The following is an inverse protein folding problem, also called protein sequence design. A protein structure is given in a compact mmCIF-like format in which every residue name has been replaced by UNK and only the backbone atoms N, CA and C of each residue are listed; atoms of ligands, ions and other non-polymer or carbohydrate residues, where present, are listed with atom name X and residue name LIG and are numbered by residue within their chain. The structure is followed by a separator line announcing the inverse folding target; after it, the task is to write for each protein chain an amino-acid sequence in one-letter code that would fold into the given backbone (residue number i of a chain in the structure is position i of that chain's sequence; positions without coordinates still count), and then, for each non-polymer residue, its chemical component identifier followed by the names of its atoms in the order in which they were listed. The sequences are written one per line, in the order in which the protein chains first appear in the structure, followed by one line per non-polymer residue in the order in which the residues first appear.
data_IF_714623346475
#
_entry.id   IF_714623346475
#
_cell.length_a   1.000
_cell.length_b   1.000
_cell.length_c   1.000
_cell.angle_alpha   90.00
_cell.angle_beta   90.00
_cell.angle_gamma   90.00
#
_symmetry.space_group_name_H-M   'P 1'
#
loop_
_entity.id
_entity.type
_entity.pdbx_description
1 polymer ?
#
# COMPACT_ATOMS: atom_id res chain seq x y z
N UNK A 1 9.17 7.64 27.02
CA UNK A 1 9.05 9.11 26.30
C UNK A 1 8.31 9.27 24.76
N UNK A 2 7.23 9.73 24.82
CA UNK A 2 7.10 9.46 23.15
C UNK A 2 7.16 9.88 22.24
N UNK A 3 7.70 8.93 21.07
CA UNK A 3 8.09 9.13 19.47
C UNK A 3 7.52 10.36 18.31
N UNK A 4 8.66 11.11 18.22
CA UNK A 4 7.79 12.60 17.77
C UNK A 4 8.09 12.09 16.13
N UNK A 5 9.03 11.43 15.70
CA UNK A 5 9.12 11.08 14.50
C UNK A 5 7.87 10.35 13.62
N UNK A 6 8.09 11.15 12.10
CA UNK A 6 6.94 10.32 11.25
C UNK A 6 6.85 9.15 11.09
N UNK A 7 5.89 8.55 10.51
CA UNK A 7 5.54 7.13 9.89
C UNK A 7 6.02 7.16 8.43
N UNK A 8 6.84 6.73 8.15
CA UNK A 8 6.86 6.68 6.80
C UNK A 8 5.78 5.55 5.75
N UNK A 9 5.53 6.13 4.74
CA UNK A 9 4.92 5.48 3.92
C UNK A 9 4.98 5.60 2.47
N UNK A 10 5.32 4.12 1.78
CA UNK A 10 5.45 3.55 0.51
C UNK A 10 4.78 2.94 -0.65
N UNK A 11 4.33 3.95 -2.00
CA UNK A 11 4.35 2.80 -2.52
C UNK A 11 5.00 3.23 -4.33
N UNK A 12 4.59 2.50 -5.01
CA UNK A 12 4.64 2.82 -6.59
C UNK A 12 4.03 4.36 -7.33
N UNK A 13 3.09 4.52 -6.53
CA UNK A 13 2.31 5.57 -7.14
C UNK A 13 1.85 6.06 -6.04
N UNK A 14 1.01 7.16 -6.85
CA UNK A 14 -0.49 7.83 -5.40
C UNK A 14 -1.37 7.21 -5.15
N UNK A 15 -1.53 5.39 -5.75
CA UNK A 15 -2.45 4.73 -4.75
C UNK A 15 -2.67 4.65 -2.86
N UNK A 16 -0.84 4.76 -2.85
CA UNK A 16 -0.83 4.48 -1.32
C UNK A 16 -1.53 6.04 -0.67
N UNK A 17 -1.71 6.57 -1.38
CA UNK A 17 -2.96 7.59 -0.31
C UNK A 17 -4.17 7.14 0.10
N UNK A 18 -4.85 5.87 -0.21
CA UNK A 18 -5.72 5.10 0.67
C UNK A 18 -5.33 4.82 1.93
N UNK A 19 -3.89 4.26 1.60
CA UNK A 19 -3.15 3.54 3.34
C UNK A 19 -3.41 4.94 4.14
N UNK A 20 -2.35 6.21 3.65
CA UNK A 20 -2.18 7.44 3.97
C UNK A 20 -3.85 8.06 5.18
N UNK A 21 -4.92 8.17 4.00
CA UNK A 21 -6.43 8.44 4.89
C UNK A 21 -6.43 7.57 5.87
N UNK A 22 -6.04 6.26 5.88
CA UNK A 22 -6.30 5.11 7.25
C UNK A 22 -5.28 5.53 8.14
N UNK A 23 -4.33 5.85 7.88
CA UNK A 23 -3.15 6.05 8.99
C UNK A 23 -3.58 7.91 9.96
N UNK A 24 -4.30 8.26 8.74
CA UNK A 24 -5.08 9.99 9.20
C UNK A 24 -6.13 9.63 10.15
N UNK A 25 -6.70 8.39 9.78
CA UNK A 25 -8.37 8.20 10.63
C UNK A 25 -8.10 7.77 11.57
N UNK A 26 -6.77 6.26 11.90
CA UNK A 26 -6.69 5.93 13.02
C UNK A 26 -5.76 6.51 13.84
N UNK A 27 -4.75 6.84 13.27
CA UNK A 27 -3.61 7.82 14.64
C UNK A 27 -3.52 9.31 13.71
N UNK A 28 -4.78 9.80 14.41
CA UNK A 28 -4.90 11.27 14.30
C UNK A 28 -3.33 11.97 14.22
N UNK A 29 -2.56 11.60 15.03
CA UNK A 29 -1.67 12.87 15.77
C UNK A 29 -0.18 12.74 15.48
N UNK A 30 0.04 11.26 14.23
CA UNK A 30 1.09 11.06 13.91
C UNK A 30 1.23 11.87 12.46
N UNK A 31 2.51 12.23 12.33
CA UNK A 31 2.99 12.76 11.32
C UNK A 31 3.48 11.69 10.57
N UNK A 32 3.33 12.06 9.08
CA UNK A 32 3.29 11.29 8.05
C UNK A 32 4.41 11.89 7.00
N UNK A 33 4.85 11.06 7.00
CA UNK A 33 5.79 10.97 5.32
C UNK A 33 5.48 10.14 4.24
N UNK A 34 5.23 9.90 3.32
CA UNK A 34 4.55 9.45 2.26
C UNK A 34 5.71 9.74 0.86
N UNK A 35 6.10 8.93 0.36
CA UNK A 35 6.77 8.64 -0.91
C UNK A 35 6.26 7.80 -2.16
N UNK A 36 6.03 7.91 -3.03
CA UNK A 36 4.99 7.86 -4.09
C UNK A 36 6.00 8.09 -5.68
N UNK A 37 6.78 6.59 -6.27
CA UNK A 37 7.41 6.11 -7.27
C UNK A 37 6.85 6.55 -8.45
N UNK A 38 6.67 7.98 -9.02
CA UNK A 38 5.44 7.98 -9.79
C UNK A 38 6.39 8.32 -11.40
N UNK A 39 7.71 7.91 -11.17
CA UNK A 39 8.63 7.99 -12.17
C UNK A 39 9.05 6.92 -12.57
N UNK A 40 8.80 5.47 -12.01
CA UNK A 40 9.06 4.28 -12.33
C UNK A 40 7.89 3.07 -12.14
N UNK A 41 6.36 3.85 -11.73
CA UNK A 41 4.85 3.09 -12.36
C UNK A 41 4.53 2.66 -13.10
N UNK A 42 3.74 1.89 -13.56
CA UNK A 42 3.43 0.92 -12.33
C UNK A 42 4.17 -0.30 -12.05
N UNK A 43 4.58 -0.50 -10.78
CA UNK A 43 4.79 -1.84 -10.40
C UNK A 43 4.55 -2.95 -10.89
N UNK A 44 3.14 -3.30 -11.04
CA UNK A 44 1.91 -4.39 -11.59
C UNK A 44 3.21 -5.47 -12.79
N UNK A 45 4.04 -4.46 -13.32
CA UNK A 45 4.50 -5.17 -15.01
C UNK A 45 5.95 -4.57 -15.04
N UNK A 46 6.83 -4.58 -13.92
CA UNK A 46 7.84 -4.69 -13.76
C UNK A 46 8.81 -6.17 -13.40
N UNK A 47 9.93 -6.34 -13.24
CA UNK A 47 10.74 -7.22 -12.86
C UNK A 47 10.92 -7.81 -11.64
N UNK A 48 11.13 -8.75 -10.64
CA UNK A 48 11.08 -8.63 -9.89
C UNK A 48 12.49 -7.53 -9.00
N UNK A 49 13.33 -8.40 -9.88
CA UNK A 49 14.78 -7.44 -9.01
C UNK A 49 14.47 -5.77 -9.26
N UNK A 50 14.16 -5.37 -10.55
CA UNK A 50 13.19 -3.78 -10.92
C UNK A 50 12.46 -3.58 -9.38
N UNK A 51 11.67 -4.33 -9.14
CA UNK A 51 11.16 -3.74 -8.16
C UNK A 51 11.34 -3.87 -6.45
N UNK A 52 12.80 -4.83 -6.54
CA UNK A 52 13.21 -4.80 -5.28
C UNK A 52 14.23 -3.62 -4.99
N UNK A 53 14.84 -3.37 -6.44
CA UNK A 53 15.54 -2.18 -6.22
C UNK A 53 15.08 -0.82 -5.50
N UNK A 54 14.16 -0.82 -6.64
CA UNK A 54 13.10 0.80 -6.41
C UNK A 54 12.56 1.26 -5.07
N UNK A 55 12.10 -0.33 -4.88
CA UNK A 55 11.74 -0.65 -3.11
C UNK A 55 12.66 0.13 -2.07
N UNK A 56 13.78 -0.41 -2.17
CA UNK A 56 15.34 -0.44 -1.47
C UNK A 56 15.23 1.35 -1.70
N UNK A 57 15.55 1.86 -2.71
CA UNK A 57 15.97 3.35 -2.92
C UNK A 57 14.54 4.43 -2.07
N UNK A 58 13.69 3.75 -2.19
CA UNK A 58 12.09 4.44 -1.20
C UNK A 58 12.56 3.99 0.23
N UNK A 59 13.04 3.14 0.90
CA UNK A 59 13.37 2.77 1.87
C UNK A 59 14.44 3.32 2.48
N UNK A 60 15.44 3.63 1.70
CA UNK A 60 16.75 4.17 2.19
C UNK A 60 16.19 5.69 2.22
N UNK A 61 15.75 6.27 1.20
CA UNK A 61 14.99 7.84 1.37
C UNK A 61 13.87 8.17 2.58
N UNK A 62 13.32 7.11 2.79
CA UNK A 62 12.20 7.51 4.52
C UNK A 62 13.15 7.18 5.49
N UNK A 63 14.08 6.10 5.91
CA UNK A 63 15.15 6.20 6.45
C UNK A 63 16.03 7.91 6.96
N UNK A 64 16.62 8.17 6.22
CA UNK A 64 17.14 9.39 5.79
C UNK A 64 16.31 10.92 5.82
N UNK A 65 14.96 10.66 5.39
CA UNK A 65 13.85 11.34 6.49
C UNK A 65 13.82 11.22 8.11
N UNK A 66 14.38 10.21 8.73
CA UNK A 66 14.17 9.94 10.25
C UNK A 66 12.82 9.55 10.58
N UNK A 67 12.36 8.44 9.39
CA UNK A 67 10.81 8.00 10.16
C UNK A 67 11.03 6.83 11.23
N UNK A 68 10.29 6.72 12.04
CA UNK A 68 10.19 5.96 13.32
C UNK A 68 9.66 3.99 12.32
N UNK A 69 9.09 4.12 11.51
CA UNK A 69 8.44 3.23 11.14
C UNK A 69 8.11 3.00 9.43
N UNK A 70 8.32 2.36 8.87
CA UNK A 70 7.26 2.37 6.74
C UNK A 70 6.44 1.36 7.01
N UNK A 71 5.39 2.08 6.37
CA UNK A 71 4.26 1.18 6.09
C UNK A 71 4.29 0.95 4.65
N UNK A 72 4.17 -0.39 3.98
CA UNK A 72 4.14 -0.31 2.54
C UNK A 72 2.69 -0.39 1.88
N UNK A 73 2.30 0.61 1.35
CA UNK A 73 1.25 0.95 0.73
C UNK A 73 0.83 -0.14 -0.15
N UNK A 74 1.90 -0.15 -0.80
CA UNK A 74 1.86 -1.16 -2.55
C UNK A 74 1.79 -2.40 -2.30
N UNK A 75 1.13 -3.09 -2.35
CA UNK A 75 0.76 -4.59 -2.74
C UNK A 75 1.80 -5.50 -3.32
N UNK A 76 2.71 -5.06 -4.71
CA UNK A 76 3.55 -5.90 -5.50
C UNK A 76 4.42 -5.37 -4.68
N UNK A 77 5.01 -3.74 -3.82
CA UNK A 77 6.33 -3.79 -3.29
C UNK A 77 5.79 -4.58 -2.08
N UNK A 78 4.59 -5.18 -1.82
CA UNK A 78 4.84 -5.82 -0.58
C UNK A 78 5.35 -7.16 -1.01
N UNK A 79 4.53 -7.76 -2.06
CA UNK A 79 4.86 -9.23 -2.25
C UNK A 79 6.37 -9.68 -3.04
N UNK A 80 7.01 -8.37 -3.36
CA UNK A 80 8.29 -8.75 -4.27
C UNK A 80 9.18 -8.28 -3.70
N UNK A 81 9.25 -7.37 -2.67
CA UNK A 81 10.50 -6.89 -1.74
C UNK A 81 10.44 -6.69 -0.11
N UNK A 82 9.23 -6.92 0.02
CA UNK A 82 9.30 -6.43 1.83
C UNK A 82 10.14 -7.06 2.46
N UNK A 83 10.09 -8.69 2.59
CA UNK A 83 11.18 -9.90 2.87
C UNK A 83 12.83 -9.67 2.58
N UNK A 84 13.22 -8.87 1.40
CA UNK A 84 14.48 -8.47 1.14
C UNK A 84 14.83 -7.24 1.70
N UNK A 85 13.92 -6.49 2.16
CA UNK A 85 13.94 -5.24 3.01
C UNK A 85 13.67 -5.68 4.62
N UNK A 86 13.72 -6.34 4.73
CA UNK A 86 13.31 -6.45 6.04
C UNK A 86 14.49 -7.03 6.94
N UNK A 87 15.28 -7.98 6.21
CA UNK A 87 16.97 -8.37 6.07
C UNK A 87 17.98 -7.45 5.84
N UNK A 88 17.40 -6.19 5.10
CA UNK A 88 18.77 -5.53 5.10
C UNK A 88 18.65 -4.27 6.41
N UNK A 89 17.31 -4.12 6.60
CA UNK A 89 16.91 -3.26 7.47
C UNK A 89 16.38 -2.98 8.64
N UNK A 90 17.06 -2.08 9.28
CA UNK A 90 16.27 -2.44 10.89
C UNK A 90 15.50 -2.21 11.28
N UNK A 91 14.92 -0.45 10.26
CA UNK A 91 13.54 0.02 11.19
C UNK A 91 11.97 -1.14 10.65
N UNK A 92 11.28 -0.98 11.70
CA UNK A 92 10.26 -2.09 11.75
C UNK A 92 9.56 -1.21 10.47
N UNK A 93 8.81 -2.39 9.44
CA UNK A 93 8.31 -2.16 8.45
C UNK A 93 7.12 -3.31 8.40
N UNK A 94 5.80 -2.79 7.99
CA UNK A 94 4.68 -3.63 7.95
C UNK A 94 4.08 -3.30 6.52
N UNK A 95 3.72 -4.70 5.51
CA UNK A 95 3.41 -4.91 4.55
C UNK A 95 1.76 -4.90 4.52
N UNK A 96 0.74 -4.74 3.57
CA UNK A 96 -0.41 -4.80 3.40
C UNK A 96 -1.05 -6.41 3.20
N UNK A 97 0.02 -7.17 2.97
CA UNK A 97 -0.55 -8.17 2.49
C UNK A 97 -0.88 -9.57 3.40
N UNK A 98 0.07 -9.70 4.58
CA UNK A 98 -0.54 -9.88 5.72
C UNK A 98 -1.54 -9.67 6.75
N UNK A 99 -1.53 -8.23 6.76
CA UNK A 99 -3.15 -8.09 7.83
C UNK A 99 -4.22 -8.10 6.26
N UNK A 100 -3.92 -8.00 5.31
CA UNK A 100 -5.19 -7.57 4.42
C UNK A 100 -5.59 -9.64 4.13
N UNK A 101 -4.27 -10.64 4.27
CA UNK A 101 -5.19 -11.65 4.48
C UNK A 101 -5.73 -12.21 5.60
N UNK A 102 -5.13 -11.48 7.07
CA UNK A 102 -6.25 -12.05 8.09
C UNK A 102 -7.13 -11.25 8.19
N UNK A 103 -7.16 -9.89 7.58
CA UNK A 103 -8.60 -9.61 7.47
C UNK A 103 -9.32 -10.67 6.73
N UNK A 104 -9.45 -11.27 5.27
CA UNK A 104 -10.01 -12.03 4.85
C UNK A 104 -10.58 -13.58 5.50
N UNK A 105 -9.26 -13.92 6.06
CA UNK A 105 -9.98 -15.22 6.65
C UNK A 105 -10.60 -15.05 7.96
N UNK A 106 -10.63 -13.66 8.66
CA UNK A 106 -11.38 -13.32 9.58
C UNK A 106 -13.24 -13.40 9.59
N UNK A 107 -13.43 -12.43 7.84
CA UNK A 107 -14.68 -12.58 7.47
C UNK A 107 -15.24 -13.25 6.25
N UNK A 108 -14.69 -14.40 5.97
CA UNK A 108 -15.27 -15.37 4.58
C UNK A 108 -16.23 -16.44 5.88
N UNK A 109 -17.17 -16.79 5.32
CA UNK A 109 -17.89 -18.12 5.87
C UNK A 109 -17.85 -19.20 5.45
N UNK A 110 -17.00 -19.17 4.04
CA UNK A 110 -17.47 -20.20 2.77
C UNK A 110 -15.75 -20.56 2.78
N UNK A 111 -14.97 -20.31 3.48
CA UNK A 111 -13.44 -20.09 3.03
C UNK A 111 -13.33 -20.08 1.38
N UNK A 112 -14.30 -19.57 0.61
CA UNK A 112 -13.51 -18.98 -0.46
C UNK A 112 -13.19 -17.57 -0.70
N UNK A 113 -12.27 -17.28 -0.81
CA UNK A 113 -11.20 -16.23 -0.61
C UNK A 113 -10.64 -15.73 -2.76
N UNK A 114 -11.40 -14.85 -2.88
CA UNK A 114 -11.03 -13.78 -4.03
C UNK A 114 -10.25 -13.10 -3.93
N UNK A 115 -9.34 -12.93 -4.87
CA UNK A 115 -7.96 -12.15 -4.69
C UNK A 115 -8.10 -10.81 -5.68
N UNK A 116 -8.26 -9.84 -5.88
CA UNK A 116 -7.77 -8.85 -7.25
C UNK A 116 -6.71 -8.07 -7.08
N UNK A 117 -5.38 -7.95 -7.85
CA UNK A 117 -4.19 -7.36 -7.92
C UNK A 117 -3.68 -7.17 -9.04
N UNK A 118 -2.26 -6.46 -9.54
CA UNK A 118 -1.83 -6.57 -10.43
C UNK A 118 -1.28 -7.82 -10.83
N UNK A 119 -0.87 -7.74 -11.94
CA UNK A 119 -0.13 -9.05 -12.32
C UNK A 119 0.84 -9.53 -11.62
N UNK A 120 1.75 -8.68 -11.25
CA UNK A 120 2.92 -8.57 -9.78
C UNK A 120 2.67 -9.70 -8.90
N UNK A 121 1.33 -9.08 -8.47
CA UNK A 121 1.32 -9.41 -7.24
C UNK A 121 0.01 -10.52 -7.47
N UNK A 122 -0.58 -11.15 -8.19
CA UNK A 122 -1.21 -12.68 -8.45
C UNK A 122 -0.24 -13.51 -8.53
N UNK A 123 0.75 -13.40 -9.65
CA UNK A 123 2.18 -14.05 -9.95
C UNK A 123 2.83 -14.31 -8.90
N UNK A 124 2.83 -13.36 -7.58
CA UNK A 124 4.10 -13.85 -6.85
C UNK A 124 3.26 -15.03 -5.70
N UNK A 125 2.06 -15.45 -5.76
CA UNK A 125 1.49 -16.05 -4.86
C UNK A 125 1.26 -15.17 -3.30
N UNK A 126 1.89 -14.26 -2.95
CA UNK A 126 1.81 -14.16 -2.10
C UNK A 126 0.70 -13.84 -0.79
N UNK A 127 -0.19 -13.33 -1.20
CA UNK A 127 -1.62 -13.84 -0.52
C UNK A 127 -1.91 -15.30 -0.86
N UNK A 128 -2.16 -15.63 -1.25
CA UNK A 128 -2.39 -17.51 -1.62
C UNK A 128 -1.75 -18.25 -0.30
N UNK A 129 -0.25 -17.88 -0.46
CA UNK A 129 0.23 -18.32 0.88
C UNK A 129 -0.35 -18.13 2.42
N UNK A 130 0.40 -16.48 2.01
CA UNK A 130 -0.29 -16.17 3.38
C UNK A 130 -2.03 -17.12 4.09
N UNK A 131 -2.92 -17.00 3.31
CA UNK A 131 -3.73 -17.21 3.46
C UNK A 131 -3.93 -18.39 3.70
N UNK A 132 -3.34 -19.29 3.10
CA UNK A 132 -3.20 -20.91 3.29
C UNK A 132 -2.95 -21.16 4.62
N UNK A 133 -1.32 -20.45 4.74
CA UNK A 133 -0.88 -20.66 5.90
C UNK A 133 -2.13 -20.50 7.50
N UNK A 134 -2.70 -19.44 7.38
CA UNK A 134 -3.72 -19.17 8.38
C UNK A 134 -4.68 -20.27 8.44
N UNK A 135 -5.47 -20.30 7.41
CA UNK A 135 -6.64 -21.47 7.07
C UNK A 135 -6.22 -22.41 5.99
N UNK A 136 -5.50 -23.75 6.31
CA UNK A 136 -5.35 -24.81 4.94
C UNK A 136 -6.21 -25.03 4.23
N UNK A 137 -7.61 -24.71 4.71
CA UNK A 137 -8.67 -25.31 4.46
C UNK A 137 -9.44 -24.32 3.08
N UNK A 138 -8.63 -22.96 3.26
CA UNK A 138 -9.31 -21.68 2.19
C UNK A 138 -8.72 -21.83 0.75
N UNK A 139 -10.11 -21.94 0.31
CA UNK A 139 -10.01 -21.72 -1.22
C UNK A 139 -9.66 -20.61 -1.59
N UNK A 140 -8.39 -20.53 -2.48
CA UNK A 140 -7.73 -19.16 -2.77
C UNK A 140 -7.98 -18.93 -4.32
N UNK A 141 -8.83 -18.06 -4.99
CA UNK A 141 -8.38 -17.81 -6.73
C UNK A 141 -8.14 -16.12 -6.53
N UNK A 142 -7.14 -16.20 -7.07
CA UNK A 142 -6.01 -14.66 -7.55
C UNK A 142 -6.58 -14.52 -9.03
N UNK A 143 -7.27 -13.26 -9.16
CA UNK A 143 -7.27 -12.44 -10.72
C UNK A 143 -6.49 -11.45 -11.19
N UNK A 144 -5.72 -11.43 -12.27
CA UNK A 144 -4.88 -10.02 -12.28
C UNK A 144 -5.81 -8.77 -12.79
N UNK A 145 -6.07 -8.07 -12.53
CA UNK A 145 -6.86 -6.78 -12.23
C UNK A 145 -6.23 -5.72 -13.11
N UNK A 146 -5.03 -5.95 -13.64
CA UNK A 146 -4.18 -4.38 -13.90
C UNK A 146 -4.83 -3.21 -14.61
N UNK A 147 -5.95 -3.51 -15.24
CA UNK A 147 -6.82 -2.20 -16.16
C UNK A 147 -7.30 -1.90 -14.89
N UNK A 148 -7.68 -1.87 -13.71
CA UNK A 148 -8.62 -1.19 -12.62
C UNK A 148 -7.55 -0.08 -12.42
N UNK A 149 -6.42 -0.24 -12.43
CA UNK A 149 -5.45 1.18 -12.21
C UNK A 149 -5.45 1.76 -13.20
N UNK A 150 -5.44 2.03 -14.28
CA UNK A 150 -6.01 3.05 -15.31
C UNK A 150 -7.17 3.74 -15.29
N UNK A 151 -8.07 2.72 -14.79
CA UNK A 151 -9.39 3.59 -14.83
C UNK A 151 -9.81 4.77 -13.56
N UNK A 152 -8.94 4.30 -12.68
CA UNK A 152 -8.48 4.84 -11.49
C UNK A 152 -7.80 6.29 -11.84
N UNK A 153 -6.89 6.11 -12.30
CA UNK A 153 -6.20 7.32 -13.05
C UNK A 153 -6.42 8.21 -13.71
N UNK A 154 -7.38 7.42 -14.50
CA UNK A 154 -7.81 8.24 -15.81
C UNK A 154 -9.42 9.18 -14.95
N UNK A 155 -9.72 8.58 -13.64
CA UNK A 155 -11.08 9.45 -13.73
C UNK A 155 -12.45 8.52 -14.38
N UNK A 156 -12.03 7.50 -14.42
CA UNK A 156 -13.18 6.60 -15.69
C UNK A 156 -13.65 5.85 -15.49
N UNK A 157 -14.01 5.41 -13.53
CA UNK A 157 -14.89 4.07 -13.54
C UNK A 157 -16.19 4.37 -13.24
N UNK A 158 -16.85 5.60 -14.02
CA UNK A 158 -18.99 5.71 -14.22
C UNK A 158 -18.74 5.72 -15.72
N UNK A 159 -17.38 5.31 -16.23
CA UNK A 159 -17.94 4.99 -17.63
C UNK A 159 -18.28 3.65 -18.11
N UNK A 160 -19.12 3.39 -19.17
CA UNK A 160 -19.47 2.21 -19.99
C UNK A 160 -18.36 1.25 -19.73
N UNK A 161 -17.18 1.89 -20.51
CA UNK A 161 -16.01 0.88 -20.98
C UNK A 161 -15.76 0.61 -19.30
N UNK A 162 -15.72 1.38 -18.14
CA UNK A 162 -14.96 0.88 -17.32
C UNK A 162 -15.84 0.02 -16.34
N UNK A 163 -17.13 -0.36 -16.55
CA UNK A 163 -18.33 -0.99 -16.02
C UNK A 163 -17.88 -2.55 -16.78
N UNK A 164 -17.64 -2.53 -18.05
CA UNK A 164 -17.44 -3.93 -19.09
C UNK A 164 -16.32 -4.66 -18.81
N UNK A 165 -15.24 -3.36 -18.26
CA UNK A 165 -14.15 -4.04 -17.67
C UNK A 165 -13.91 -4.53 -16.25
N UNK A 166 -14.65 -4.20 -15.35
CA UNK A 166 -14.62 -4.63 -14.40
C UNK A 166 -15.90 -5.86 -14.02
N UNK A 167 -16.87 -5.79 -15.08
CA UNK A 167 -18.00 -7.06 -14.76
C UNK A 167 -17.21 -8.49 -15.49
N UNK A 168 -16.28 -8.25 -16.63
CA UNK A 168 -15.37 -9.06 -17.51
C UNK A 168 -14.71 -9.46 -16.35
N UNK A 169 -13.67 -8.55 -15.86
CA UNK A 169 -12.78 -9.28 -14.81
C UNK A 169 -13.22 -10.27 -13.58
N UNK A 170 -14.18 -9.48 -13.12
CA UNK A 170 -14.78 -9.82 -11.53
C UNK A 170 -15.84 -11.28 -12.37
N UNK A 171 -16.10 -11.55 -13.39
CA UNK A 171 -17.41 -12.21 -13.65
C UNK A 171 -17.04 -13.78 -13.02
N UNK A 172 -15.90 -14.44 -12.33
CA UNK A 172 -15.16 -15.83 -12.29
C UNK A 172 -15.69 -15.67 -10.68
N UNK A 173 -16.38 -14.53 -10.48
CA UNK A 173 -16.33 -14.70 -8.78
C UNK A 173 -18.36 -14.47 -8.83
N UNK A 174 -18.64 -13.82 -9.70
CA UNK A 174 -20.28 -13.91 -10.02
C UNK A 174 -21.26 -15.36 -9.90
N UNK A 175 -21.99 -15.45 -9.11
CA UNK A 175 -22.37 -16.69 -8.89
C UNK A 175 -21.85 -18.06 -8.42
N UNK A 176 -20.25 -17.66 -7.92
CA UNK A 176 -19.84 -18.53 -7.07
C UNK A 176 -19.66 -19.07 -5.57
N UNK A 177 -18.91 -19.80 -5.19
CA UNK A 177 -19.12 -20.18 -3.55
C UNK A 177 -18.02 -19.14 -2.93
N UNK A 178 -17.35 -18.13 -3.95
CA UNK A 178 -16.53 -16.88 -3.22
C UNK A 178 -17.26 -15.95 -2.66
N UNK A 179 -17.55 -15.66 -1.22
CA UNK A 179 -17.70 -14.56 -0.31
C UNK A 179 -17.58 -13.44 0.02
N UNK A 180 -15.80 -13.42 -0.06
CA UNK A 180 -14.80 -12.40 0.28
C UNK A 180 -13.87 -12.21 -0.88
N UNK A 181 -13.77 -11.22 -1.22
CA UNK A 181 -12.87 -10.62 -1.97
C UNK A 181 -11.55 -9.35 -1.30
N UNK A 182 -10.82 -9.55 -1.98
CA UNK A 182 -9.27 -8.94 -1.61
C UNK A 182 -9.15 -7.67 -2.08
N UNK A 183 -9.17 -6.52 -2.40
CA UNK A 183 -8.52 -6.00 -3.13
C UNK A 183 -7.04 -5.37 -2.89
N UNK A 184 -6.50 -6.13 -3.55
CA UNK A 184 -4.98 -6.63 -3.53
C UNK A 184 -4.48 -5.50 -4.30
N UNK A 185 -4.76 -4.32 -4.71
CA UNK A 185 -4.32 -3.07 -5.05
C UNK A 185 -4.54 -1.52 -4.34
N UNK A 186 -3.66 -0.98 -3.75
CA UNK A 186 -4.51 0.38 -3.16
C UNK A 186 -5.03 1.33 -3.97
N UNK A 187 -5.19 1.12 -5.50
CA UNK A 187 -6.30 1.32 -6.42
C UNK A 187 -7.71 1.14 -6.19
N UNK A 188 -7.59 0.03 -5.80
CA UNK A 188 -8.89 -0.66 -5.97
C UNK A 188 -10.18 -0.21 -5.13
N UNK A 189 -9.66 0.72 -3.82
CA UNK A 189 -10.69 0.75 -2.55
C UNK A 189 -11.20 2.25 -3.53
N UNK A 190 -11.13 2.86 -4.33
CA UNK A 190 -11.12 3.54 -5.68
C UNK A 190 -12.71 3.34 -6.33
N UNK A 191 -12.61 2.00 -6.56
CA UNK A 191 -13.67 1.23 -7.45
C UNK A 191 -14.95 -0.05 -6.66
N UNK A 192 -15.09 0.71 -5.40
CA UNK A 192 -15.56 -0.11 -4.24
C UNK A 192 -17.15 -0.34 -4.49
N UNK A 193 -17.55 0.95 -4.92
CA UNK A 193 -18.96 1.14 -5.07
C UNK A 193 -18.98 0.22 -6.22
N UNK A 194 -18.47 0.53 -7.68
CA UNK A 194 -18.14 -0.29 -9.01
C UNK A 194 -18.24 -1.88 -8.63
N UNK A 195 -17.57 -2.15 -7.86
CA UNK A 195 -17.21 -3.62 -7.81
C UNK A 195 -18.47 -4.17 -7.03
N UNK A 196 -19.17 -3.72 -5.84
CA UNK A 196 -19.96 -3.29 -5.03
C UNK A 196 -21.45 -3.73 -6.16
N UNK A 197 -21.09 -3.16 -7.01
CA UNK A 197 -22.69 -2.70 -7.55
C UNK A 197 -23.05 -4.65 -8.32
N UNK A 198 -21.69 -5.11 -9.01
CA UNK A 198 -21.26 -5.74 -9.67
C UNK A 198 -21.92 -7.33 -8.66
N UNK A 199 -21.19 -7.12 -7.67
CA UNK A 199 -20.97 -8.46 -6.56
C UNK A 199 -21.21 -7.87 -5.34
N UNK A 200 -22.58 -8.05 -5.37
CA UNK A 200 -23.24 -7.33 -3.98
C UNK A 200 -23.46 -8.35 -2.56
N UNK A 201 -23.10 -9.34 -2.98
CA UNK A 201 -23.09 -10.44 -1.61
C UNK A 201 -21.61 -10.98 -1.51
N UNK A 202 -20.79 -10.31 -2.48
CA UNK A 202 -19.54 -10.56 -1.77
C UNK A 202 -18.43 -9.29 -1.15
N UNK A 203 -18.19 -9.80 0.10
CA UNK A 203 -17.72 -8.92 1.36
C UNK A 203 -16.14 -8.79 0.73
N UNK A 204 -15.74 -7.22 0.62
CA UNK A 204 -14.50 -6.87 -0.15
C UNK A 204 -14.00 -6.41 1.52
N UNK A 205 -12.43 -6.63 0.88
CA UNK A 205 -11.83 -6.44 2.22
C UNK A 205 -11.06 -5.63 1.52
N UNK A 206 -10.29 -4.25 2.12
CA UNK A 206 -9.63 -3.32 2.19
C UNK A 206 -8.54 -4.03 2.73
N UNK A 207 -7.03 -3.90 2.29
CA UNK A 207 -5.85 -4.58 3.43
C UNK A 207 -5.47 -3.60 4.23
N UNK A 208 -5.50 -1.91 3.67
CA UNK A 208 -5.51 -0.68 4.41
C UNK A 208 -5.56 -0.84 5.76
N UNK A 209 -7.03 -1.05 6.10
CA UNK A 209 -7.86 -0.98 8.03
C UNK A 209 -6.98 -1.57 8.55
N UNK A 210 -6.54 -3.33 8.23
CA UNK A 210 -6.13 -3.91 9.21
C UNK A 210 -4.64 -3.95 9.13
N UNK A 211 -4.27 -3.48 8.16
CA UNK A 211 -2.66 -2.63 8.41
C UNK A 211 -2.44 -1.88 8.93
N UNK A 212 -3.23 -0.47 9.05
CA UNK A 212 -2.83 0.44 10.19
C UNK A 212 -3.10 0.19 11.28
N UNK A 213 -4.25 -0.76 11.83
CA UNK A 213 -4.69 -1.21 12.78
C UNK A 213 -3.25 -2.13 13.72
N UNK A 214 -2.33 -2.81 12.94
CA UNK A 214 -1.40 -3.42 12.76
C UNK A 214 0.14 -2.18 13.57
N UNK A 215 -0.12 -1.43 12.86
CA UNK A 215 1.04 -0.03 12.65
C UNK A 215 0.70 0.37 14.33
N UNK A 216 -0.61 0.69 14.40
CA UNK A 216 -1.01 1.54 15.80
C UNK A 216 -0.80 0.21 17.30
N UNK A 217 -0.99 -0.40 16.67
CA UNK A 217 -0.89 -2.08 17.61
C UNK A 217 0.85 -2.08 17.88
N UNK A 218 1.41 -2.18 16.79
CA UNK A 218 3.14 -1.84 17.20
C UNK A 218 3.64 -0.59 17.70
N UNK A 219 3.07 0.31 17.22
CA UNK A 219 3.24 1.79 18.27
C UNK A 219 3.00 1.90 19.56
N UNK A 220 2.24 1.01 20.24
CA UNK A 220 1.58 1.18 21.30
C UNK A 220 1.99 0.09 22.34
N UNK A 221 2.13 -0.76 21.87
CA UNK A 221 3.22 -1.94 22.33
C UNK A 221 4.82 -1.46 22.64
N UNK A 222 5.05 -0.80 21.77
CA UNK A 222 6.67 -0.10 21.95
C UNK A 222 6.88 1.19 22.60
N UNK A 223 5.88 1.68 22.94
CA UNK A 223 5.43 3.34 23.35
C UNK A 223 5.83 4.53 22.80
N UNK A 224 5.80 4.02 21.15
CA UNK A 224 6.66 4.98 20.24
C UNK A 224 5.17 5.53 19.30
N UNK A 225 4.02 5.76 19.98
CA UNK A 225 3.07 6.78 19.75
C UNK A 225 3.58 8.32 19.96
N UNK A 226 3.18 9.37 19.10
CA UNK A 226 3.14 10.53 19.00
C UNK A 226 2.77 11.30 20.54
N UNK A 227 2.80 11.99 21.48
CA UNK A 227 1.71 12.58 22.98
C UNK A 227 1.72 13.97 21.65
N UNK A 228 2.27 14.89 19.98
CA UNK A 228 2.02 15.80 19.69
C UNK A 228 0.28 15.78 19.19
N UNK A 229 -0.10 17.00 19.09
CA UNK A 229 -1.20 17.44 18.63
C UNK A 229 -0.90 18.21 17.43
N UNK A 230 0.18 18.61 17.13
CA UNK A 230 0.62 18.89 15.40
C UNK A 230 1.09 18.23 14.68
N UNK A 231 0.31 17.08 13.66
CA UNK A 231 0.37 16.14 12.85
C UNK A 231 0.91 17.31 12.00
N UNK A 232 1.88 16.50 10.71
CA UNK A 232 2.56 17.38 9.83
C UNK A 232 2.28 16.13 8.63
N UNK A 233 2.10 16.63 7.33
CA UNK A 233 1.58 15.64 6.65
C UNK A 233 2.46 15.96 5.02
N UNK A 234 3.63 15.67 5.29
CA UNK A 234 4.43 15.40 3.65
C UNK A 234 3.93 14.29 2.69
N UNK A 235 3.56 14.68 1.50
CA UNK A 235 4.12 13.95 0.13
C UNK A 235 5.00 14.29 -0.55
N UNK A 236 5.83 13.15 -0.94
CA UNK A 236 6.51 13.13 -1.86
C UNK A 236 6.59 12.29 -2.99
N UNK A 237 6.88 12.81 -4.33
CA UNK A 237 6.92 12.37 -5.79
C UNK A 237 8.10 12.20 -6.43
N UNK A 238 8.50 11.26 -7.14
CA UNK A 238 9.24 11.43 -7.70
C UNK A 238 9.23 11.49 -9.01
N UNK A 239 7.92 11.93 -9.81
CA UNK A 239 7.92 12.51 -11.38
C UNK A 239 6.18 13.40 -11.14
N UNK A 240 5.83 14.12 -12.21
CA UNK A 240 4.48 14.36 -12.21
C UNK A 240 3.93 14.93 -11.32
N UNK A 241 4.55 15.89 -10.53
CA UNK A 241 4.46 16.33 -8.90
C UNK A 241 2.89 17.33 -9.47
N UNK A 242 2.66 17.95 -10.59
CA UNK A 242 1.38 18.96 -10.90
C UNK A 242 0.20 18.08 -10.70
N UNK A 243 0.12 16.83 -11.49
CA UNK A 243 -1.01 15.77 -11.55
C UNK A 243 -1.19 15.16 -9.76
N UNK A 244 0.08 14.72 -9.20
CA UNK A 244 0.15 14.21 -8.12
C UNK A 244 -0.54 15.06 -7.11
N UNK A 245 0.01 16.26 -7.30
CA UNK A 245 -0.63 17.25 -6.07
C UNK A 245 -2.30 17.65 -6.39
N UNK A 246 -2.64 17.29 -7.60
CA UNK A 246 -4.42 17.96 -7.86
C UNK A 246 -4.81 16.51 -7.08
N UNK A 247 -4.30 15.34 -7.57
CA UNK A 247 -4.93 13.98 -7.39
C UNK A 247 -4.85 14.25 -5.57
N UNK A 248 -3.86 14.31 -5.33
CA UNK A 248 -3.53 14.04 -3.60
C UNK A 248 -4.26 15.07 -2.69
N UNK A 249 -4.86 15.92 -3.68
CA UNK A 249 -5.72 17.13 -2.68
C UNK A 249 -7.06 16.74 -2.96
N UNK A 250 -7.41 15.87 -3.83
CA UNK A 250 -9.14 15.37 -4.21
C UNK A 250 -9.38 14.09 -3.44
N UNK A 251 -7.92 13.12 -3.28
CA UNK A 251 -8.33 12.04 -2.57
C UNK A 251 -8.44 12.25 -0.85
N UNK A 252 -7.60 13.18 -0.32
CA UNK A 252 -7.62 13.42 1.43
C UNK A 252 -8.35 14.55 1.39
N UNK A 253 -9.34 14.89 2.01
CA UNK A 253 -9.54 15.54 2.55
C UNK A 253 -9.44 16.19 3.92
N UNK A 254 -8.02 16.74 3.73
CA UNK A 254 -6.97 17.23 4.95
C UNK A 254 -6.19 17.94 4.36
N UNK A 255 -5.63 18.81 5.39
CA UNK A 255 -4.26 19.49 4.74
C UNK A 255 -3.40 19.09 4.54
N UNK A 256 -2.73 19.32 4.08
CA UNK A 256 -1.22 19.06 3.22
C UNK A 256 -0.63 19.74 3.54
N UNK A 257 0.95 19.71 4.53
CA UNK A 257 1.66 20.68 4.50
C UNK A 257 2.69 20.87 3.64
N UNK A 258 3.09 19.85 3.12
CA UNK A 258 4.00 19.71 1.83
C UNK A 258 3.91 18.71 0.61
N UNK A 259 4.01 19.38 -0.24
CA UNK A 259 4.34 17.91 -1.69
C UNK A 259 5.28 18.66 -2.38
N UNK A 260 6.47 17.04 -2.65
CA UNK A 260 7.80 17.89 -2.91
C UNK A 260 8.03 16.90 -4.18
N UNK A 261 8.49 17.59 -5.10
CA UNK A 261 9.36 16.63 -6.51
C UNK A 261 10.66 15.99 -5.31
N UNK A 262 10.83 14.69 -5.28
CA UNK A 262 12.10 14.20 -5.13
C UNK A 262 12.63 13.15 -5.76
N UNK A 263 14.18 13.00 -5.89
CA UNK A 263 15.24 12.46 -6.87
C UNK A 263 15.62 11.47 -6.36
N UNK A 264 15.38 10.22 -6.15
CA UNK A 264 15.47 8.98 -5.69
C UNK A 264 16.96 8.60 -5.12
N UNK A 265 17.25 8.75 -6.17
CA UNK A 265 19.21 8.75 -6.84
C UNK A 265 20.07 9.55 -6.10
N UNK A 266 19.74 11.34 -6.00
CA UNK A 266 20.54 11.92 -5.16
C UNK A 266 20.39 11.37 -3.85
N UNK A 267 19.18 11.53 -3.37
CA UNK A 267 18.91 11.00 -1.83
C UNK A 267 19.46 10.23 -1.49
N UNK A 268 19.53 9.46 -2.29
CA UNK A 268 20.66 7.97 -1.45
C UNK A 268 21.84 8.14 -1.53
N UNK A 269 22.84 9.05 -2.15
CA UNK A 269 23.98 9.36 -2.42
C UNK A 269 23.94 10.07 -1.07
N UNK A 270 23.58 11.23 -0.38
CA UNK A 270 23.41 11.45 0.99
C UNK A 270 23.48 11.03 1.84
N UNK A 271 22.51 9.81 1.58
CA UNK A 271 22.20 8.75 2.98
C UNK A 271 23.69 7.70 3.40
N UNK A 272 24.33 7.58 2.37
CA UNK A 272 25.22 6.78 2.50
C UNK A 272 26.24 7.33 3.04
N UNK A 273 26.89 8.86 2.79
CA UNK A 273 27.82 9.20 3.65
C UNK A 273 27.88 9.76 4.63
N UNK A 274 26.06 9.39 5.60
CA UNK A 274 26.13 9.95 6.84
C UNK A 274 26.72 8.37 7.74
N UNK A 275 26.43 7.06 7.12
CA UNK A 275 26.18 6.23 7.84
C UNK A 275 27.80 5.63 8.04
N UNK A 276 29.02 6.13 7.04
CA UNK A 276 30.18 5.87 7.07
C UNK A 276 31.05 7.04 7.67
N UNK A 277 30.25 8.00 8.47
CA UNK A 277 31.09 8.76 9.44
C UNK A 277 30.60 8.36 10.94
N UNK A 278 29.58 7.83 10.80
CA UNK A 278 29.28 6.96 12.70
C UNK A 278 30.17 5.87 12.94
N UNK A 279 30.70 5.36 11.66
CA UNK A 279 31.52 4.15 12.47
C UNK A 279 33.32 4.17 12.46
N UNK A 280 33.40 5.79 12.45
CA UNK A 280 35.07 6.56 13.02
C UNK A 280 35.02 7.00 14.35
N UNK A 281 33.87 6.77 15.28
CA UNK A 281 34.30 7.08 16.40
C UNK A 281 34.74 6.03 17.86
#
# INVERSE_FOLDING_TARGET
MSDQRPIGVLDSGLGGLTVVQEVIRQLPNESIIFIGDEARMPYGVKTHEQIISYTREMVQYLIGQNVKMIIYGCNTATAQALDAMEKEFTIPMIGVIKPGSEAATNVTKTNHIGIIGTQSTINSKSYNETIKNLDPKADVLGIAAQKFVSIVESDSANTKQAKENIETTLKPFKDSDYDTLVLGCTHFPMLKEQISDYLPDIKLVDPALKTVERAKKYLTDNNLLTDSKNRVLQLHATANIEEFSKLAKRWLDVKIDEINLVDLEDAVAIGGKNERNNHRH
#
